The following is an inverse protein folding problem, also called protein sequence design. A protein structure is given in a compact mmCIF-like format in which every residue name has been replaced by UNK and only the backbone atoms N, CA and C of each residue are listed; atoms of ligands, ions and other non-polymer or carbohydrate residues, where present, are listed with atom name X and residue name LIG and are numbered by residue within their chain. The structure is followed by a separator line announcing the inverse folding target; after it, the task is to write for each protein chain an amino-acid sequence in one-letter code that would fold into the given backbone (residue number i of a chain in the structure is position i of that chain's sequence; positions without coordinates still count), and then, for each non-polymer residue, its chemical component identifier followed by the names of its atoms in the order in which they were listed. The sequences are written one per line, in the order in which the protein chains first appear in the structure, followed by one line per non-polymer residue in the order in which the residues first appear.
data_IF_777622332769
#
_entry.id   IF_777622332769
#
_cell.length_a   1.000
_cell.length_b   1.000
_cell.length_c   1.000
_cell.angle_alpha   90.00
_cell.angle_beta   90.00
_cell.angle_gamma   90.00
#
_symmetry.space_group_name_H-M   'P 1'
#
loop_
_entity.id
_entity.type
_entity.pdbx_description
1 polymer ?
#
# COMPACT_ATOMS: atom_id res chain seq x y z
N UNK A 1 26.00 38.12 0.11
CA UNK A 1 26.23 36.48 -1.04
C UNK A 1 25.71 35.30 -0.43
N UNK A 2 25.17 34.72 0.10
CA UNK A 2 24.65 33.39 0.98
C UNK A 2 24.66 32.43 -0.11
N UNK A 3 25.47 31.74 0.15
CA UNK A 3 25.07 30.10 -0.92
C UNK A 3 24.37 29.30 -0.16
N UNK A 4 23.59 28.92 -0.91
CA UNK A 4 22.87 27.46 -0.51
C UNK A 4 23.07 26.10 -1.05
N UNK A 5 23.81 25.11 -0.64
CA UNK A 5 23.84 23.77 -1.33
C UNK A 5 22.90 23.27 -1.59
N UNK A 6 21.80 23.25 -2.81
CA UNK A 6 21.00 22.82 -2.53
C UNK A 6 21.53 21.54 -3.22
N UNK A 7 21.59 20.32 -2.34
CA UNK A 7 21.57 18.97 -2.77
C UNK A 7 21.43 18.78 -1.04
N UNK A 8 19.78 17.59 -1.04
CA UNK A 8 19.80 17.03 0.03
C UNK A 8 20.55 15.94 -0.31
N UNK A 9 20.91 15.02 -0.19
CA UNK A 9 21.82 13.58 -0.26
C UNK A 9 20.40 12.99 -0.24
N UNK A 10 19.25 12.85 -0.91
CA UNK A 10 18.87 11.83 -1.23
C UNK A 10 19.66 10.53 -1.82
N UNK A 11 20.21 9.62 -1.29
CA UNK A 11 21.10 8.21 -1.19
C UNK A 11 19.57 7.85 -2.25
N UNK A 12 20.06 7.86 -3.71
CA UNK A 12 18.97 7.12 -4.51
C UNK A 12 19.46 5.38 -4.27
N UNK A 13 18.88 5.07 -3.17
CA UNK A 13 19.39 3.88 -3.33
C UNK A 13 18.96 3.09 -4.31
N UNK A 14 19.71 2.17 -5.23
CA UNK A 14 19.84 1.54 -6.37
C UNK A 14 18.78 0.05 -5.84
N UNK A 15 17.70 0.22 -6.43
CA UNK A 15 16.98 -0.44 -5.91
C UNK A 15 17.06 -1.63 -7.83
N UNK A 16 17.93 -2.50 -7.58
CA UNK A 16 18.23 -3.22 -8.61
C UNK A 16 17.03 -4.08 -8.83
N UNK A 17 15.98 -3.94 -9.99
CA UNK A 17 14.79 -4.32 -10.55
C UNK A 17 15.28 -6.12 -11.13
N UNK A 18 15.58 -6.83 -10.52
CA UNK A 18 15.32 -8.23 -10.10
C UNK A 18 13.92 -8.84 -11.24
N UNK A 19 14.27 -8.74 -12.08
CA UNK A 19 12.79 -9.11 -13.62
C UNK A 19 12.61 -10.37 -13.27
N UNK A 20 11.92 -10.82 -11.69
CA UNK A 20 11.47 -11.86 -11.36
C UNK A 20 9.85 -11.74 -12.01
N UNK A 21 9.34 -12.47 -12.65
CA UNK A 21 8.45 -12.06 -12.76
C UNK A 21 7.36 -12.80 -11.55
N UNK A 22 7.02 -11.75 -10.76
CA UNK A 22 5.78 -11.96 -9.77
C UNK A 22 5.03 -11.73 -10.50
N UNK A 23 3.92 -12.88 -9.99
CA UNK A 23 2.82 -12.40 -10.80
C UNK A 23 1.96 -11.50 -9.63
N UNK A 24 1.81 -9.85 -10.58
CA UNK A 24 1.21 -8.88 -10.32
C UNK A 24 -0.32 -9.09 -9.90
N UNK A 25 -0.51 -9.04 -8.56
CA UNK A 25 -1.80 -9.31 -8.39
C UNK A 25 -2.47 -7.79 -8.95
N UNK A 26 -3.05 -7.85 -9.72
CA UNK A 26 -4.02 -7.00 -10.26
C UNK A 26 -4.94 -6.55 -9.14
N UNK A 27 -4.88 -5.02 -9.04
CA UNK A 27 -5.97 -5.02 -7.79
C UNK A 27 -6.79 -3.94 -8.86
N UNK A 28 -8.02 -4.37 -9.66
CA UNK A 28 -9.00 -3.45 -9.63
C UNK A 28 -9.34 -2.52 -9.30
N UNK A 29 -9.36 -1.34 -10.29
CA UNK A 29 -9.91 -0.51 -9.90
C UNK A 29 -11.51 -0.47 -9.22
N UNK A 30 -11.69 -0.44 -7.95
CA UNK A 30 -12.88 0.02 -6.84
C UNK A 30 -13.95 1.04 -8.20
N UNK A 31 -14.98 0.74 -8.14
CA UNK A 31 -16.05 1.07 -8.99
C UNK A 31 -16.65 2.12 -8.41
N UNK A 32 -16.42 2.49 -7.10
CA UNK A 32 -16.52 3.65 -6.39
C UNK A 32 -15.35 5.05 -6.42
N UNK A 33 -14.88 4.99 -7.69
CA UNK A 33 -13.41 5.83 -7.65
C UNK A 33 -12.69 6.03 -5.94
N UNK A 34 -13.17 5.13 -5.28
CA UNK A 34 -11.83 5.23 -4.01
C UNK A 34 -10.76 4.18 -3.64
N UNK A 35 -9.82 4.85 -3.62
CA UNK A 35 -8.52 3.88 -3.46
C UNK A 35 -8.98 3.05 -2.74
N UNK A 36 -8.24 1.56 -3.55
CA UNK A 36 -8.00 0.51 -2.05
C UNK A 36 -7.80 0.65 -0.89
N UNK A 37 -6.71 1.69 -0.34
CA UNK A 37 -6.87 2.00 0.99
C UNK A 37 -7.74 2.19 1.37
N UNK A 38 -8.76 3.32 1.07
CA UNK A 38 -10.01 3.32 2.17
C UNK A 38 -10.98 1.78 2.76
N UNK A 39 -10.73 0.80 2.07
CA UNK A 39 -11.54 -0.68 2.46
C UNK A 39 -10.35 -1.11 3.81
N UNK A 40 -9.14 -0.81 3.30
CA UNK A 40 -8.20 -1.36 4.12
C UNK A 40 -8.03 -0.61 5.52
N UNK A 41 -7.89 0.70 5.26
CA UNK A 41 -8.31 2.00 6.72
C UNK A 41 -9.34 0.96 7.43
N UNK A 42 -10.67 1.36 7.03
CA UNK A 42 -11.74 1.14 7.54
C UNK A 42 -12.21 -0.52 8.20
N UNK A 43 -11.53 -1.49 7.42
CA UNK A 43 -11.17 -2.67 7.92
C UNK A 43 -10.13 -2.42 9.18
N UNK A 44 -9.26 -2.05 9.23
CA UNK A 44 -7.97 -1.71 10.70
C UNK A 44 -9.19 -1.03 11.77
N UNK A 45 -9.96 -0.31 11.29
CA UNK A 45 -10.73 0.65 12.32
C UNK A 45 -11.91 0.00 12.79
N UNK A 46 -12.72 -0.78 12.13
CA UNK A 46 -13.72 -1.15 12.54
C UNK A 46 -13.70 -2.92 12.70
N UNK A 47 -12.63 -3.87 11.98
CA UNK A 47 -12.74 -5.02 12.11
C UNK A 47 -13.95 -5.58 11.42
N UNK A 48 -14.64 -4.62 10.32
CA UNK A 48 -15.65 -5.00 9.09
C UNK A 48 -14.99 -4.95 7.54
N UNK A 49 -15.52 -5.42 6.93
CA UNK A 49 -15.82 -5.22 5.26
C UNK A 49 -17.01 -4.76 4.79
N UNK A 50 -16.53 -4.55 3.49
CA UNK A 50 -17.23 -3.34 2.80
C UNK A 50 -19.21 -4.48 2.73
N UNK A 51 -19.91 -4.13 2.73
CA UNK A 51 -21.32 -5.04 2.41
C UNK A 51 -21.20 -5.92 1.05
N UNK A 52 -21.18 -5.01 0.38
CA UNK A 52 -20.43 -5.71 -1.26
C UNK A 52 -19.36 -6.22 -1.18
N UNK A 53 -18.31 -6.23 -0.86
CA UNK A 53 -17.39 -7.22 -0.69
C UNK A 53 -17.28 -8.58 -1.04
N UNK A 54 -16.73 -8.77 -2.29
CA UNK A 54 -16.19 -10.27 -2.55
C UNK A 54 -15.03 -11.07 -1.66
N UNK A 55 -15.50 -12.78 -1.75
CA UNK A 55 -14.35 -13.31 -0.83
C UNK A 55 -13.15 -13.15 -1.53
N UNK A 56 -12.95 -12.99 -2.38
CA UNK A 56 -11.46 -12.40 -2.65
C UNK A 56 -11.11 -11.23 -2.50
N UNK A 57 -12.09 -10.04 -2.57
CA UNK A 57 -11.57 -8.86 -1.71
C UNK A 57 -11.29 -8.61 -0.89
N UNK A 58 -12.33 -9.51 0.19
CA UNK A 58 -12.13 -9.82 1.83
C UNK A 58 -10.78 -10.25 1.79
N UNK A 59 -10.44 -11.07 1.06
CA UNK A 59 -8.82 -12.21 1.54
C UNK A 59 -8.36 -11.03 0.94
N UNK A 60 -7.89 -10.41 0.10
CA UNK A 60 -7.32 -9.25 -0.69
C UNK A 60 -6.75 -7.84 0.27
N UNK A 61 -7.94 -7.64 0.99
CA UNK A 61 -8.04 -6.45 2.32
C UNK A 61 -7.12 -7.25 3.45
N UNK A 62 -7.42 -8.86 3.94
CA UNK A 62 -6.64 -8.87 5.22
C UNK A 62 -5.23 -9.54 4.89
N UNK A 63 -4.99 -9.57 3.81
CA UNK A 63 -3.72 -9.97 3.44
C UNK A 63 -2.54 -8.35 3.60
N UNK A 64 -3.41 -7.12 3.11
CA UNK A 64 -3.20 -5.93 2.40
C UNK A 64 -3.14 -5.53 4.29
N UNK A 65 -3.84 -5.52 4.67
CA UNK A 65 -4.01 -4.81 6.07
C UNK A 65 -3.08 -5.51 7.16
N UNK A 66 -2.65 -7.17 7.09
CA UNK A 66 -1.65 -7.65 8.18
C UNK A 66 -0.37 -7.48 7.20
N UNK A 67 0.00 -6.77 5.71
CA UNK A 67 0.98 -6.28 5.49
C UNK A 67 1.76 -4.97 6.09
N UNK A 68 0.24 -4.03 6.16
CA UNK A 68 0.23 -3.00 6.45
C UNK A 68 1.11 -2.27 7.71
N UNK A 69 1.20 -3.67 8.48
CA UNK A 69 1.69 -3.26 10.55
C UNK A 69 3.28 -3.58 10.15
N UNK A 70 3.85 -4.16 8.70
CA UNK A 70 4.81 -4.77 8.70
C UNK A 70 5.91 -3.70 7.74
N UNK A 71 5.52 -2.66 7.97
CA UNK A 71 6.16 -1.57 7.14
C UNK A 71 7.05 -0.17 8.35
N UNK A 72 6.76 -1.21 9.90
CA UNK A 72 8.06 0.05 10.61
C UNK A 72 7.69 0.76 11.50
N UNK A 73 5.80 1.02 11.76
CA UNK A 73 5.90 2.15 12.80
C UNK A 73 4.89 1.64 13.41
N UNK A 74 5.72 1.00 14.67
CA UNK A 74 5.16 0.77 15.90
C UNK A 74 5.68 2.16 17.07
N UNK A 75 4.67 2.89 17.79
CA UNK A 75 4.34 3.83 18.59
C UNK A 75 5.88 4.55 19.10
#
# INVERSE_FOLDING_TARGET
MIKHPDTSYIDLLDIEVKEKSVLCSHVEAEPDDLPWYFDIKRYLETETYPENATFNQKKSICRMALNFFASGEIL
#
